data_IF_814237798266
#
_entry.id   IF_814237798266
#
_cell.length_a   1.000
_cell.length_b   1.000
_cell.length_c   1.000
_cell.angle_alpha   90.00
_cell.angle_beta   90.00
_cell.angle_gamma   90.00
#
_symmetry.space_group_name_H-M   'P 1'
#
loop_
_entity.id
_entity.type
_entity.pdbx_description
1 polymer ?
#
# COMPACT_ATOMS: atom_id res chain seq x y z
N UNK A 1 38.90 -33.04 41.05
CA UNK A 1 38.76 -31.01 40.62
C UNK A 1 39.46 -30.23 41.22
N UNK A 2 40.73 -29.83 40.83
CA UNK A 2 41.31 -28.97 41.78
C UNK A 2 40.99 -27.79 41.74
N UNK A 3 40.61 -27.34 43.04
CA UNK A 3 40.00 -26.01 43.76
C UNK A 3 41.13 -25.24 43.83
N UNK A 4 41.17 -24.31 42.60
CA UNK A 4 41.84 -23.05 42.28
C UNK A 4 41.77 -21.80 43.33
N UNK A 5 42.32 -22.21 44.34
CA UNK A 5 42.07 -21.17 45.71
C UNK A 5 42.80 -19.79 45.46
N UNK A 6 43.52 -19.78 43.94
CA UNK A 6 44.52 -18.48 43.47
C UNK A 6 43.79 -17.07 43.13
N UNK A 7 44.67 -16.04 43.74
CA UNK A 7 44.54 -14.52 43.83
C UNK A 7 44.36 -14.44 41.87
N UNK A 8 43.29 -14.31 41.02
CA UNK A 8 43.91 -13.53 39.99
C UNK A 8 44.45 -12.77 39.74
N UNK A 9 44.63 -11.67 39.95
CA UNK A 9 45.81 -10.81 39.70
C UNK A 9 47.10 -11.39 40.35
N UNK A 10 47.79 -12.39 41.45
CA UNK A 10 49.05 -12.95 41.49
C UNK A 10 49.34 -13.78 40.42
N UNK A 11 48.32 -14.29 40.09
CA UNK A 11 47.98 -15.66 38.77
C UNK A 11 49.03 -15.22 37.74
N UNK A 12 48.30 -14.09 37.16
CA UNK A 12 49.03 -13.64 36.24
C UNK A 12 50.24 -13.00 36.23
N UNK A 13 50.81 -12.50 37.79
CA UNK A 13 52.30 -12.02 38.15
C UNK A 13 53.22 -13.01 38.46
N UNK A 14 52.93 -14.39 38.47
CA UNK A 14 54.39 -15.46 39.02
C UNK A 14 54.51 -14.87 40.43
N UNK A 15 53.35 -14.67 41.48
CA UNK A 15 54.12 -14.24 42.65
C UNK A 15 53.44 -15.42 43.80
N UNK A 16 53.46 -15.57 45.15
CA UNK A 16 53.69 -16.28 46.12
C UNK A 16 52.12 -15.96 46.21
N UNK A 17 51.78 -17.66 46.86
CA UNK A 17 50.01 -18.05 47.12
C UNK A 17 49.89 -17.28 48.59
N UNK A 18 48.70 -16.30 48.24
CA UNK A 18 48.61 -15.77 49.87
C UNK A 18 46.61 -15.94 49.79
N UNK A 19 46.26 -15.88 51.09
CA UNK A 19 44.57 -16.46 51.26
C UNK A 19 44.13 -15.63 50.31
N UNK A 20 42.60 -15.85 49.95
CA UNK A 20 42.13 -15.46 48.61
C UNK A 20 40.41 -15.52 48.85
N UNK A 21 39.90 -13.66 48.74
CA UNK A 21 38.66 -13.60 48.97
C UNK A 21 38.04 -13.74 47.88
N UNK A 22 37.07 -13.85 47.68
CA UNK A 22 36.01 -13.97 46.90
C UNK A 22 35.40 -12.82 46.16
N UNK A 23 35.03 -11.76 45.37
CA UNK A 23 34.45 -10.89 45.00
C UNK A 23 33.06 -11.70 44.57
N UNK A 24 31.80 -11.39 45.15
CA UNK A 24 30.12 -11.55 44.76
C UNK A 24 29.82 -11.56 43.63
N UNK A 25 30.78 -9.90 42.76
CA UNK A 25 30.34 -9.32 42.07
C UNK A 25 30.78 -9.74 40.15
N UNK A 26 32.01 -9.78 40.29
CA UNK A 26 32.96 -10.43 39.33
C UNK A 26 33.21 -11.94 39.49
N UNK A 27 32.69 -12.52 40.60
CA UNK A 27 33.00 -13.90 40.87
C UNK A 27 34.60 -14.58 40.52
N UNK A 28 35.43 -13.24 40.53
CA UNK A 28 36.90 -13.54 40.77
C UNK A 28 37.29 -13.42 42.65
N UNK A 29 38.43 -14.29 41.91
CA UNK A 29 39.13 -14.35 43.59
C UNK A 29 40.87 -13.85 43.87
N UNK A 30 40.52 -12.81 44.85
CA UNK A 30 41.77 -11.84 44.92
C UNK A 30 42.66 -12.07 46.62
N UNK A 31 44.14 -12.11 46.68
CA UNK A 31 44.35 -11.94 47.77
C UNK A 31 43.64 -10.55 48.32
N UNK A 32 43.88 -10.21 49.95
CA UNK A 32 43.35 -8.95 50.29
C UNK A 32 43.70 -7.88 50.11
N UNK A 33 45.31 -7.55 49.68
CA UNK A 33 46.03 -6.16 48.76
C UNK A 33 44.57 -6.71 47.37
N UNK A 34 45.14 -7.41 46.69
CA UNK A 34 44.74 -6.93 45.69
C UNK A 34 43.58 -7.01 45.31
N UNK A 35 42.07 -7.35 46.52
CA UNK A 35 41.19 -7.05 46.19
C UNK A 35 40.39 -5.30 46.94
N UNK A 36 41.73 -4.88 47.63
CA UNK A 36 40.93 -3.80 48.04
C UNK A 36 41.67 -2.44 46.75
N UNK A 37 43.23 -3.26 45.77
CA UNK A 37 43.46 -2.50 44.52
C UNK A 37 41.81 -2.50 44.03
N UNK A 38 41.37 -3.56 43.37
CA UNK A 38 40.13 -4.28 42.59
C UNK A 38 38.84 -3.13 42.90
N UNK A 39 38.50 -3.01 44.41
CA UNK A 39 37.85 -2.01 44.90
C UNK A 39 38.04 -0.44 44.93
N UNK A 40 39.24 -0.21 44.63
CA UNK A 40 39.54 1.31 44.46
C UNK A 40 39.00 1.48 42.97
N UNK A 41 39.54 0.42 41.70
CA UNK A 41 39.12 0.83 40.87
C UNK A 41 37.45 0.92 40.38
N UNK A 42 36.82 0.17 41.02
CA UNK A 42 35.08 0.09 40.65
C UNK A 42 35.22 1.75 41.63
N UNK A 43 35.61 1.81 42.62
CA UNK A 43 35.07 3.57 43.08
C UNK A 43 35.44 4.42 42.17
N UNK A 44 36.62 4.59 41.13
CA UNK A 44 37.38 5.62 40.23
C UNK A 44 36.28 4.81 39.05
N UNK A 45 35.69 3.79 38.79
CA UNK A 45 34.76 3.40 37.76
C UNK A 45 33.32 4.21 38.20
N UNK A 46 32.89 3.98 39.21
CA UNK A 46 31.71 4.89 40.12
C UNK A 46 32.16 6.13 39.92
N UNK A 47 32.62 7.34 40.39
CA UNK A 47 32.92 7.93 40.26
C UNK A 47 32.86 8.96 38.55
N UNK A 48 33.79 8.05 37.54
CA UNK A 48 33.53 8.65 36.25
C UNK A 48 31.84 8.15 35.97
N UNK A 49 31.13 7.35 36.47
CA UNK A 49 30.03 7.37 35.88
C UNK A 49 28.87 8.55 36.51
N UNK A 50 29.15 8.61 37.82
CA UNK A 50 28.37 10.23 38.20
C UNK A 50 28.88 11.36 37.84
N UNK A 51 30.19 11.29 37.48
CA UNK A 51 30.28 12.89 35.76
C UNK A 51 29.71 12.59 35.05
N UNK A 52 30.19 11.18 33.97
CA UNK A 52 28.85 11.33 32.63
C UNK A 52 27.74 11.93 33.13
N UNK A 53 26.91 11.32 34.03
CA UNK A 53 26.14 11.80 34.72
C UNK A 53 25.09 12.90 34.51
N UNK A 54 26.31 13.55 34.96
CA UNK A 54 26.10 15.09 35.93
C UNK A 54 26.15 15.59 34.37
N UNK A 55 27.26 15.37 33.45
CA UNK A 55 27.38 16.28 32.12
C UNK A 55 26.22 16.08 31.47
N UNK A 56 25.54 14.96 31.29
CA UNK A 56 24.31 14.90 30.53
C UNK A 56 23.19 15.18 30.80
N UNK A 57 23.06 15.34 32.57
CA UNK A 57 21.88 16.06 33.02
C UNK A 57 21.88 17.70 32.53
N UNK A 58 23.69 18.25 32.61
CA UNK A 58 23.18 19.80 32.96
C UNK A 58 22.83 20.14 30.97
N UNK A 59 23.58 18.72 30.00
CA UNK A 59 22.86 19.41 28.51
C UNK A 59 21.87 19.18 28.22
N UNK A 60 21.00 18.24 28.89
CA UNK A 60 19.53 18.05 28.35
C UNK A 60 19.02 19.03 29.38
N UNK A 61 19.53 19.38 30.30
CA UNK A 61 18.51 20.30 31.07
C UNK A 61 18.71 21.97 31.34
N UNK A 62 19.66 22.06 30.27
CA UNK A 62 20.48 23.74 30.30
C UNK A 62 19.51 24.37 29.31
N UNK A 63 19.45 25.52 30.12
CA UNK A 63 18.35 26.63 29.15
C UNK A 63 18.33 27.27 28.08
N UNK A 64 20.26 26.69 28.12
CA UNK A 64 21.02 27.43 26.43
C UNK A 64 20.76 27.19 25.00
N UNK A 65 19.75 27.09 24.18
CA UNK A 65 19.76 27.70 22.96
C UNK A 65 20.13 26.11 22.44
N UNK A 66 20.84 25.05 22.60
CA UNK A 66 20.86 23.81 21.73
C UNK A 66 19.77 23.16 21.48
N UNK A 67 18.56 23.27 21.83
CA UNK A 67 17.34 22.67 21.55
C UNK A 67 16.58 23.54 20.32
N UNK A 68 16.95 24.98 20.45
CA UNK A 68 16.32 26.04 19.47
C UNK A 68 16.89 25.70 17.86
N UNK A 69 17.84 24.79 17.77
CA UNK A 69 18.59 24.30 16.23
C UNK A 69 17.48 23.41 15.42
N UNK A 70 17.04 22.64 16.05
CA UNK A 70 16.66 21.32 15.68
C UNK A 70 15.35 21.44 16.01
N UNK A 71 14.47 22.03 16.93
CA UNK A 71 13.34 22.51 16.38
C UNK A 71 12.90 23.89 15.41
N UNK A 72 14.14 24.49 15.09
CA UNK A 72 13.70 25.64 14.39
C UNK A 72 14.11 25.03 12.50
N UNK A 73 14.51 23.78 12.79
CA UNK A 73 14.69 23.20 11.28
C UNK A 73 13.52 22.48 11.11
N UNK A 74 12.85 21.67 11.99
CA UNK A 74 11.82 21.05 11.72
C UNK A 74 10.96 21.92 11.59
N UNK A 75 10.37 23.37 12.03
CA UNK A 75 9.32 24.53 12.15
C UNK A 75 9.66 24.54 10.41
N UNK A 76 10.91 24.90 9.94
CA UNK A 76 11.45 25.32 8.67
C UNK A 76 11.06 24.66 7.70
N UNK A 77 10.73 22.88 7.98
CA UNK A 77 10.66 21.95 6.80
C UNK A 77 8.98 22.64 6.78
N UNK A 78 7.81 22.27 7.76
CA UNK A 78 7.08 23.32 7.49
C UNK A 78 6.16 23.96 6.90
N UNK A 79 7.04 25.19 6.92
CA UNK A 79 7.29 26.38 6.51
C UNK A 79 7.41 26.48 4.82
N UNK A 80 8.37 25.53 4.34
CA UNK A 80 8.98 25.51 3.16
C UNK A 80 7.70 24.72 2.74
N UNK A 81 7.39 23.27 3.16
CA UNK A 81 5.56 22.85 2.49
C UNK A 81 5.29 23.09 2.63
N UNK A 82 4.98 24.53 3.30
CA UNK A 82 3.30 25.17 3.34
C UNK A 82 3.34 25.97 1.98
N UNK A 83 4.28 26.51 1.87
CA UNK A 83 4.64 27.93 0.54
C UNK A 83 4.79 26.98 -0.43
N UNK A 84 5.37 25.93 -0.97
CA UNK A 84 5.07 25.03 -2.05
C UNK A 84 4.17 24.57 -2.17
N UNK A 85 3.12 24.23 -1.56
CA UNK A 85 1.81 23.78 -1.76
C UNK A 85 1.16 24.53 -2.22
N UNK A 86 1.20 25.91 -1.71
CA UNK A 86 0.29 26.98 -1.56
C UNK A 86 0.75 27.73 -3.11
N UNK A 87 1.73 27.50 -3.55
CA UNK A 87 2.31 27.37 -5.26
C UNK A 87 1.80 26.65 -5.99
N UNK A 88 1.67 25.09 -5.46
CA UNK A 88 1.18 24.32 -6.36
C UNK A 88 -0.29 24.35 -6.76
N UNK A 89 -1.21 25.02 -5.69
CA UNK A 89 -2.42 25.30 -5.69
C UNK A 89 -3.04 26.36 -6.33
N UNK A 90 -1.91 27.29 -6.63
CA UNK A 90 -2.04 28.35 -7.71
C UNK A 90 -1.67 28.22 -8.79
N UNK A 91 -0.88 27.60 -9.34
CA UNK A 91 0.04 26.77 -10.59
C UNK A 91 -0.89 25.83 -11.20
N UNK A 92 -1.83 24.94 -10.80
CA UNK A 92 -2.87 23.86 -10.82
C UNK A 92 -4.40 24.86 -11.54
N UNK A 93 -4.22 25.68 -10.67
CA UNK A 93 -5.43 26.77 -10.77
C UNK A 93 -5.47 27.24 -11.95
N UNK A 94 -3.87 27.80 -12.48
CA UNK A 94 -3.81 28.98 -13.33
C UNK A 94 -4.05 27.78 -14.63
N UNK A 95 -3.32 26.23 -14.55
CA UNK A 95 -3.28 25.61 -15.45
C UNK A 95 -4.84 25.37 -15.82
N UNK A 96 -5.59 25.15 -15.05
CA UNK A 96 -7.19 24.60 -15.21
C UNK A 96 -7.42 25.98 -16.15
N UNK A 97 -7.22 27.26 -15.68
CA UNK A 97 -8.00 28.20 -16.42
C UNK A 97 -7.62 28.47 -17.95
N UNK A 98 -5.93 27.93 -17.74
CA UNK A 98 -5.73 28.43 -19.38
C UNK A 98 -6.44 27.15 -20.26
N UNK A 99 -6.36 26.22 -19.45
CA UNK A 99 -7.13 25.14 -20.48
C UNK A 99 -8.84 24.92 -20.54
N UNK A 100 -9.29 25.66 -19.71
CA UNK A 100 -10.76 26.25 -19.84
C UNK A 100 -10.82 27.28 -20.93
N UNK A 101 -9.78 28.33 -21.36
CA UNK A 101 -9.91 29.52 -22.43
C UNK A 101 -9.35 28.51 -23.63
N UNK A 102 -9.11 27.46 -23.63
CA UNK A 102 -8.16 27.47 -24.96
C UNK A 102 -9.06 26.65 -25.50
N UNK A 103 -10.12 25.42 -24.79
CA UNK A 103 -11.28 24.84 -25.12
C UNK A 103 -12.34 25.93 -25.82
N UNK A 104 -12.03 27.42 -24.62
CA UNK A 104 -13.77 27.77 -25.91
C UNK A 104 -13.19 28.99 -26.90
N UNK A 105 -11.76 28.69 -27.04
CA UNK A 105 -11.35 29.81 -28.21
C UNK A 105 -10.96 28.39 -29.19
N UNK A 106 -11.09 27.36 -29.52
CA UNK A 106 -11.34 26.20 -30.20
C UNK A 106 -12.52 26.04 -30.66
N UNK A 107 -13.60 25.78 -30.00
CA UNK A 107 -14.89 25.69 -30.08
C UNK A 107 -15.19 26.76 -31.02
N UNK A 108 -14.58 28.16 -30.43
CA UNK A 108 -15.17 29.60 -31.22
C UNK A 108 -14.30 29.80 -32.85
N UNK A 109 -13.25 29.13 -32.64
CA UNK A 109 -12.25 28.89 -33.90
C UNK A 109 -13.04 28.27 -35.14
N UNK A 110 -13.51 26.87 -34.40
CA UNK A 110 -14.46 25.87 -35.09
C UNK A 110 -15.47 26.60 -35.91
N UNK A 111 -16.16 27.48 -35.01
CA UNK A 111 -17.22 28.15 -35.57
C UNK A 111 -17.18 28.88 -36.68
N UNK A 112 -16.10 29.94 -36.33
CA UNK A 112 -15.35 30.57 -37.59
C UNK A 112 -15.06 30.52 -38.57
N UNK A 113 -14.34 29.23 -38.57
CA UNK A 113 -14.06 28.29 -40.07
C UNK A 113 -15.27 27.81 -40.77
N UNK A 114 -16.41 27.63 -39.91
CA UNK A 114 -17.74 27.02 -40.52
C UNK A 114 -18.17 28.35 -41.54
N UNK A 115 -18.27 29.28 -40.91
CA UNK A 115 -18.96 30.26 -41.43
C UNK A 115 -18.06 30.66 -42.58
N UNK A 116 -16.68 31.01 -42.59
CA UNK A 116 -16.09 31.34 -43.68
C UNK A 116 -15.73 30.37 -45.09
N UNK A 117 -16.02 29.26 -44.92
CA UNK A 117 -16.37 27.96 -45.45
C UNK A 117 -17.32 28.60 -46.31
N UNK A 118 -18.78 28.18 -45.84
CA UNK A 118 -20.26 28.69 -46.02
C UNK A 118 -20.38 29.73 -46.83
N UNK A 119 -19.73 30.42 -46.06
CA UNK A 119 -19.46 32.29 -46.75
C UNK A 119 -18.45 32.08 -48.48
N UNK A 120 -17.86 31.59 -48.58
CA UNK A 120 -16.80 31.34 -49.53
C UNK A 120 -17.79 30.68 -50.56
N UNK A 121 -18.10 29.64 -50.15
CA UNK A 121 -19.49 28.67 -51.00
C UNK A 121 -20.57 29.27 -51.89
N UNK A 122 -21.10 30.02 -50.80
CA UNK A 122 -22.32 30.71 -50.85
C UNK A 122 -21.70 31.96 -52.09
N UNK A 123 -20.61 32.42 -52.10
CA UNK A 123 -20.00 33.42 -53.18
C UNK A 123 -19.40 32.97 -54.02
N UNK A 124 -18.81 32.25 -54.31
CA UNK A 124 -18.17 31.07 -55.47
C UNK A 124 -19.97 30.78 -56.34
N UNK A 125 -20.85 30.25 -55.67
CA UNK A 125 -22.01 30.08 -56.71
C UNK A 125 -22.73 31.07 -56.93
N UNK A 126 -22.96 32.15 -56.37
CA UNK A 126 -23.37 33.37 -56.96
C UNK A 126 -22.87 34.08 -58.18
N UNK A 127 -21.15 33.58 -57.87
CA UNK A 127 -21.04 34.35 -59.32
C UNK A 127 -20.76 33.40 -60.51
N UNK A 128 -20.41 32.48 -60.14
CA UNK A 128 -21.20 31.05 -61.43
C UNK A 128 -22.10 31.12 -62.05
N UNK A 129 -23.51 31.43 -60.78
CA UNK A 129 -24.75 31.46 -60.96
C UNK A 129 -25.14 29.87 -60.80
N UNK A 130 -24.51 29.25 -60.05
CA UNK A 130 -23.98 27.70 -60.18
C UNK A 130 -25.49 27.62 -58.74
N UNK A 131 -26.48 27.31 -58.64
CA UNK A 131 -27.08 27.07 -57.07
C UNK A 131 -28.63 26.36 -57.92
N UNK A 132 -28.99 25.27 -57.22
CA UNK A 132 -30.02 24.65 -56.96
C UNK A 132 -30.85 24.67 -55.55
N UNK A 133 -31.81 24.04 -55.85
CA UNK A 133 -33.19 24.25 -54.88
C UNK A 133 -32.57 23.11 -53.67
N UNK A 134 -31.90 22.26 -54.06
CA UNK A 134 -31.17 21.45 -52.98
C UNK A 134 -29.85 22.15 -52.54
N UNK A 135 -29.13 23.18 -53.09
CA UNK A 135 -27.90 24.05 -52.30
C UNK A 135 -28.77 24.95 -51.55
N UNK A 136 -29.48 25.04 -51.77
CA UNK A 136 -30.45 26.60 -51.20
C UNK A 136 -30.99 25.47 -49.28
N UNK A 137 -31.33 24.73 -49.41
CA UNK A 137 -31.98 23.43 -48.66
C UNK A 137 -30.91 23.01 -47.52
N UNK A 138 -29.75 23.02 -48.14
CA UNK A 138 -28.58 22.87 -47.44
C UNK A 138 -27.87 23.65 -46.54
N UNK A 139 -27.28 24.79 -47.57
CA UNK A 139 -27.04 26.14 -46.51
C UNK A 139 -27.84 26.73 -45.85
N UNK A 140 -29.56 26.66 -45.88
CA UNK A 140 -30.48 26.53 -44.29
C UNK A 140 -30.09 25.65 -43.47
N UNK A 141 -29.51 24.81 -43.88
CA UNK A 141 -29.66 23.48 -42.68
C UNK A 141 -27.98 24.06 -41.70
N UNK A 142 -27.02 24.18 -42.48
CA UNK A 142 -25.93 24.50 -42.36
C UNK A 142 -25.84 25.61 -41.07
N UNK A 143 -26.50 26.88 -41.40
CA UNK A 143 -27.16 27.80 -41.03
C UNK A 143 -27.71 27.99 -39.32
N UNK A 144 -28.90 26.72 -39.83
CA UNK A 144 -29.50 26.48 -38.78
C UNK A 144 -28.90 26.11 -37.51
N UNK A 145 -27.66 25.02 -37.68
CA UNK A 145 -26.89 24.12 -37.26
C UNK A 145 -26.34 25.32 -36.65
N UNK A 146 -25.15 25.83 -37.09
CA UNK A 146 -24.34 27.10 -36.64
C UNK A 146 -25.22 28.25 -35.51
N UNK A 147 -26.30 28.19 -36.30
CA UNK A 147 -27.18 29.44 -35.37
C UNK A 147 -27.83 28.28 -33.41
N UNK A 148 -27.19 27.22 -33.72
CA UNK A 148 -28.03 26.72 -32.74
C UNK A 148 -27.01 26.02 -31.64
N UNK A 149 -25.37 26.11 -32.54
CA UNK A 149 -24.32 26.02 -31.64
C UNK A 149 -24.08 27.51 -30.92
N UNK A 150 -24.25 28.06 -31.68
CA UNK A 150 -23.76 29.62 -31.32
C UNK A 150 -24.70 29.52 -30.20
N UNK A 151 -26.20 29.69 -30.07
CA UNK A 151 -27.06 29.72 -28.89
C UNK A 151 -26.96 28.90 -27.64
N UNK A 152 -25.80 27.89 -27.91
CA UNK A 152 -25.74 26.99 -26.92
C UNK A 152 -24.53 27.37 -26.12
N UNK A 153 -23.37 28.25 -26.96
CA UNK A 153 -22.38 28.74 -26.67
C UNK A 153 -22.43 30.06 -25.59
N UNK A 154 -23.49 30.48 -26.04
CA UNK A 154 -23.99 31.80 -25.51
C UNK A 154 -24.68 31.69 -23.87
N UNK A 155 -25.15 30.85 -23.70
CA UNK A 155 -25.85 30.13 -22.42
C UNK A 155 -24.67 30.22 -21.04
N UNK A 156 -24.88 30.38 -19.89
CA UNK A 156 -23.81 30.44 -18.66
C UNK A 156 -23.84 29.04 -17.67
N UNK A 157 -25.03 28.12 -18.37
CA UNK A 157 -24.66 26.69 -18.27
C UNK A 157 -24.76 26.07 -19.44
N UNK A 158 -23.86 26.31 -19.76
CA UNK A 158 -23.12 25.39 -21.24
C UNK A 158 -22.78 24.15 -20.98
N UNK A 159 -23.64 23.04 -21.28
CA UNK A 159 -24.01 21.35 -21.33
C UNK A 159 -22.50 21.34 -21.74
N UNK A 160 -21.14 21.82 -22.28
CA UNK A 160 -20.19 21.58 -22.74
C UNK A 160 -18.64 21.43 -22.26
N UNK A 161 -18.79 21.49 -21.35
CA UNK A 161 -17.75 21.81 -20.24
C UNK A 161 -18.25 22.16 -18.48
N UNK A 162 -17.90 20.72 -18.18
CA UNK A 162 -18.41 20.94 -16.53
C UNK A 162 -16.96 20.61 -15.48
N UNK A 163 -16.78 21.52 -14.56
CA UNK A 163 -15.78 21.56 -13.78
C UNK A 163 -16.37 20.61 -12.70
N UNK A 164 -15.71 20.09 -12.22
CA UNK A 164 -15.57 19.18 -11.05
C UNK A 164 -14.51 19.71 -9.92
N UNK A 165 -14.74 20.39 -8.97
CA UNK A 165 -13.81 20.19 -7.54
C UNK A 165 -13.79 19.68 -6.93
N UNK A 166 -13.17 18.39 -6.48
CA UNK A 166 -12.90 17.77 -5.78
C UNK A 166 -12.39 18.23 -4.36
N UNK A 167 -13.31 17.73 -2.84
CA UNK A 167 -13.02 18.03 -1.85
C UNK A 167 -11.29 17.43 -1.36
N UNK A 168 -10.65 18.33 -0.73
CA UNK A 168 -9.40 17.88 -0.32
C UNK A 168 -9.65 17.69 1.54
N UNK A 169 -9.18 16.84 1.88
CA UNK A 169 -9.11 16.67 3.30
C UNK A 169 -8.11 17.71 4.11
N UNK A 170 -8.35 18.91 4.63
CA UNK A 170 -7.28 19.68 5.10
C UNK A 170 -6.78 19.18 6.36
N UNK A 171 -7.30 18.66 7.38
CA UNK A 171 -7.37 17.52 8.79
C UNK A 171 -6.01 16.79 8.52
N UNK A 172 -6.07 16.08 7.99
CA UNK A 172 -4.76 14.89 7.64
C UNK A 172 -3.79 15.34 6.48
N UNK A 173 -3.31 16.58 6.05
CA UNK A 173 -2.30 16.40 5.26
C UNK A 173 -0.57 16.99 6.11
N UNK A 174 -0.69 17.00 6.96
CA UNK A 174 0.18 16.90 8.01
C UNK A 174 0.27 16.27 8.96
N UNK A 175 0.78 15.11 9.37
CA UNK A 175 1.16 14.59 10.64
C UNK A 175 1.98 14.65 11.68
N UNK A 176 1.86 14.94 12.50
CA UNK A 176 3.14 14.84 13.55
C UNK A 176 3.18 13.61 14.50
N UNK A 177 4.11 12.81 14.44
CA UNK A 177 4.30 11.47 15.08
C UNK A 177 5.54 11.94 15.79
N UNK A 178 5.53 10.82 17.13
CA UNK A 178 7.07 10.52 17.80
C UNK A 178 7.39 9.74 17.36
N UNK A 179 8.81 9.72 17.12
CA UNK A 179 9.94 8.36 16.44
C UNK A 179 10.15 7.65 17.66
N UNK A 180 11.04 6.63 16.72
CA UNK A 180 11.33 5.53 18.11
C UNK A 180 12.12 6.00 19.06
N UNK A 181 11.19 5.23 20.58
CA UNK A 181 11.75 5.51 21.28
C UNK A 181 13.15 4.59 21.62
N UNK A 182 13.92 5.18 22.49
CA UNK A 182 15.44 4.61 23.14
C UNK A 182 14.71 4.28 24.04
N UNK A 183 14.60 2.84 24.32
CA UNK A 183 13.98 2.21 25.77
C UNK A 183 15.02 2.07 26.82
N UNK A 184 15.11 3.24 27.51
CA UNK A 184 15.94 3.20 28.80
C UNK A 184 15.99 2.33 29.53
N UNK A 185 16.81 0.86 29.64
CA UNK A 185 16.68 0.08 30.98
C UNK A 185 16.59 0.34 32.05
N UNK A 186 15.69 0.48 33.38
CA UNK A 186 15.59 0.51 34.26
C UNK A 186 15.67 -0.63 35.41
N UNK A 187 16.64 -0.75 36.27
CA UNK A 187 17.25 -1.92 37.15
C UNK A 187 15.81 -1.56 37.79
N UNK A 188 14.92 -2.85 38.19
CA UNK A 188 14.04 -3.24 38.60
C UNK A 188 14.63 -3.62 39.83
N UNK A 189 13.50 -3.56 41.20
CA UNK A 189 14.03 -4.59 42.06
C UNK A 189 14.14 -5.85 42.54
N UNK A 190 14.47 -6.79 43.05
CA UNK A 190 14.38 -8.30 42.93
C UNK A 190 13.56 -9.03 43.48
N UNK A 191 12.40 -8.55 43.32
CA UNK A 191 11.65 -9.24 43.79
C UNK A 191 10.22 -9.74 42.82
N UNK A 192 10.64 -9.60 41.57
CA UNK A 192 9.94 -10.07 40.07
C UNK A 192 10.84 -11.09 39.38
N UNK A 193 11.48 -11.82 39.32
CA UNK A 193 12.02 -12.61 37.99
C UNK A 193 11.37 -13.83 37.68
N UNK A 194 10.24 -14.30 37.00
CA UNK A 194 9.79 -15.64 36.80
C UNK A 194 10.55 -15.99 35.98
N UNK A 195 10.66 -17.57 36.03
CA UNK A 195 11.10 -18.57 36.01
C UNK A 195 11.35 -19.09 34.00
N UNK A 196 12.28 -18.75 34.08
CA UNK A 196 12.75 -19.34 32.00
C UNK A 196 12.68 -21.23 32.25
N UNK A 197 11.52 -21.74 31.90
CA UNK A 197 11.34 -23.14 31.34
C UNK A 197 12.51 -23.62 30.07
N UNK A 198 13.34 -24.49 30.20
CA UNK A 198 14.24 -25.35 29.19
C UNK A 198 13.05 -26.13 28.31
N UNK A 199 12.51 -25.91 26.61
CA UNK A 199 12.39 -26.76 26.14
C UNK A 199 13.11 -28.02 25.63
N UNK A 200 12.61 -29.05 25.22
CA UNK A 200 13.35 -29.71 24.78
C UNK A 200 12.76 -30.87 23.17
N UNK A 201 13.60 -30.89 22.46
CA UNK A 201 13.03 -31.10 20.91
C UNK A 201 12.51 -32.21 20.80
N UNK A 202 11.48 -33.00 20.26
CA UNK A 202 11.23 -34.65 19.62
C UNK A 202 11.87 -34.58 18.17
N UNK A 203 12.75 -35.60 17.54
CA UNK A 203 13.16 -36.06 15.86
C UNK A 203 12.32 -36.93 15.33
N UNK A 204 11.69 -37.29 13.82
CA UNK A 204 11.03 -37.69 13.69
C UNK A 204 12.08 -39.06 12.87
N UNK A 205 11.72 -39.99 12.87
CA UNK A 205 12.10 -40.95 12.78
C UNK A 205 12.47 -41.76 11.21
N UNK A 206 11.84 -40.77 10.11
CA UNK A 206 12.41 -41.18 8.24
C UNK A 206 12.83 -39.80 7.60
N UNK A 207 13.39 -38.75 8.62
CA UNK A 207 13.98 -37.28 8.05
C UNK A 207 15.36 -37.23 9.18
N UNK A 208 14.89 -37.66 10.11
CA UNK A 208 15.56 -37.05 11.18
C UNK A 208 15.70 -35.54 11.30
N UNK A 209 14.85 -34.63 11.39
CA UNK A 209 14.25 -33.41 11.50
C UNK A 209 13.88 -33.36 13.34
N UNK A 210 14.39 -32.31 14.09
CA UNK A 210 13.63 -32.34 15.57
C UNK A 210 12.51 -31.32 14.92
N UNK A 211 11.75 -31.34 15.88
CA UNK A 211 10.63 -30.04 16.18
C UNK A 211 10.26 -30.18 17.88
N UNK A 212 9.75 -28.61 18.12
CA UNK A 212 9.36 -28.32 19.49
C UNK A 212 7.98 -28.66 19.83
N UNK A 213 7.46 -29.57 20.76
CA UNK A 213 5.93 -29.66 21.15
C UNK A 213 5.12 -28.75 21.35
N UNK A 214 4.24 -28.10 20.64
CA UNK A 214 3.25 -27.52 20.80
C UNK A 214 2.12 -27.93 19.99
N UNK A 215 0.14 -27.50 20.24
CA UNK A 215 -0.56 -27.41 19.87
C UNK A 215 -0.85 -29.08 18.71
N UNK A 216 -0.71 -30.04 19.51
CA UNK A 216 -2.30 -31.12 19.52
C UNK A 216 -2.98 -31.79 18.18
N UNK A 217 -1.77 -32.09 17.24
CA UNK A 217 -2.96 -32.76 15.87
C UNK A 217 -1.55 -33.97 15.38
N UNK A 218 -1.96 -35.00 15.69
CA UNK A 218 -1.98 -36.51 15.55
C UNK A 218 -2.35 -35.94 13.72
N UNK A 219 -0.98 -36.84 13.17
CA UNK A 219 -0.78 -37.96 11.29
C UNK A 219 -1.70 -37.17 10.96
N UNK A 220 -1.60 -36.31 9.83
CA UNK A 220 -1.13 -37.33 8.15
C UNK A 220 0.14 -37.13 7.69
N UNK A 221 0.68 -38.36 6.86
CA UNK A 221 1.60 -38.30 5.97
C UNK A 221 0.97 -39.24 5.00
N UNK A 222 0.69 -38.71 3.85
CA UNK A 222 0.53 -39.61 2.64
C UNK A 222 1.43 -39.29 1.57
N UNK A 223 1.58 -40.27 0.51
CA UNK A 223 2.25 -40.48 -0.54
C UNK A 223 1.54 -39.77 -1.70
N UNK A 224 1.79 -38.61 -2.67
CA UNK A 224 1.58 -38.94 -3.76
C UNK A 224 1.95 -37.78 -4.51
N UNK A 225 3.79 -37.32 -5.01
CA UNK A 225 3.30 -35.54 -5.36
C UNK A 225 3.89 -36.28 -7.02
N UNK A 226 3.05 -35.92 -7.78
CA UNK A 226 3.29 -35.88 -9.08
C UNK A 226 1.89 -35.79 -10.08
N UNK A 227 1.23 -34.40 -9.71
CA UNK A 227 -0.09 -33.83 -10.25
C UNK A 227 -0.21 -32.59 -10.30
N UNK A 228 0.14 -32.20 -11.61
CA UNK A 228 0.05 -30.65 -12.39
C UNK A 228 -1.23 -30.04 -12.23
N UNK A 229 -1.47 -29.39 -11.22
CA UNK A 229 -2.37 -28.54 -10.61
C UNK A 229 -3.06 -27.96 -12.11
N UNK A 230 -4.39 -28.32 -12.34
CA UNK A 230 -5.43 -28.30 -13.04
C UNK A 230 -6.38 -27.36 -11.93
N UNK A 231 -5.81 -26.20 -12.10
CA UNK A 231 -7.42 -25.44 -11.06
C UNK A 231 -8.64 -25.76 -11.90
N UNK A 232 -9.34 -26.62 -10.95
CA UNK A 232 -11.21 -26.79 -11.19
C UNK A 232 -11.48 -25.48 -11.38
N UNK A 233 -12.88 -25.19 -12.49
CA UNK A 233 -13.57 -24.16 -12.95
C UNK A 233 -14.33 -24.68 -12.30
N UNK A 234 -15.13 -23.70 -11.49
CA UNK A 234 -16.44 -23.57 -11.08
C UNK A 234 -17.33 -23.35 -12.13
N UNK A 235 -17.68 -24.41 -12.68
CA UNK A 235 -19.26 -24.76 -13.58
C UNK A 235 -20.10 -24.09 -12.44
N UNK A 236 -20.43 -22.83 -12.43
CA UNK A 236 -22.00 -22.39 -12.22
C UNK A 236 -22.30 -21.61 -13.53
N UNK A 237 -22.60 -22.78 -14.29
CA UNK A 237 -23.79 -22.85 -15.47
C UNK A 237 -25.31 -21.90 -14.95
N UNK A 238 -24.90 -20.95 -14.67
CA UNK A 238 -25.52 -19.77 -14.80
C UNK A 238 -24.96 -18.39 -15.53
N UNK A 239 -26.27 -18.28 -16.60
CA UNK A 239 -26.10 -16.60 -17.80
C UNK A 239 -26.07 -15.49 -16.77
N UNK A 240 -25.92 -15.82 -15.40
CA UNK A 240 -25.63 -14.27 -14.82
C UNK A 240 -24.62 -13.45 -14.37
N UNK A 241 -24.47 -12.88 -16.01
CA UNK A 241 -24.16 -11.22 -16.31
C UNK A 241 -23.89 -10.24 -15.22
N UNK A 242 -22.79 -10.78 -14.30
CA UNK A 242 -21.95 -9.72 -13.55
C UNK A 242 -21.19 -10.39 -12.07
N UNK A 243 -20.75 -11.89 -12.04
CA UNK A 243 -20.34 -11.61 -10.50
C UNK A 243 -18.80 -11.10 -10.89
N UNK A 244 -18.04 -10.26 -10.14
CA UNK A 244 -17.06 -9.62 -9.85
C UNK A 244 -15.78 -10.71 -8.96
N UNK A 245 -16.17 -12.09 -8.90
CA UNK A 245 -16.16 -12.87 -7.66
C UNK A 245 -14.69 -13.51 -7.35
N UNK A 246 -13.86 -13.71 -8.49
CA UNK A 246 -12.81 -14.11 -8.57
C UNK A 246 -11.31 -13.85 -8.73
N UNK A 247 -11.44 -12.54 -8.78
CA UNK A 247 -10.13 -11.95 -8.99
C UNK A 247 -9.46 -11.49 -8.02
N UNK A 248 -9.07 -11.81 -7.35
CA UNK A 248 -8.03 -11.78 -5.66
C UNK A 248 -8.24 -10.39 -5.23
N UNK A 249 -9.44 -9.78 -5.09
CA UNK A 249 -8.78 -8.65 -4.11
C UNK A 249 -9.75 -8.44 -2.79
N UNK A 250 -9.39 -7.05 -1.99
CA UNK A 250 -9.54 -6.92 -0.82
C UNK A 250 -10.82 -5.85 -0.41
N UNK A 251 -11.50 -6.24 0.90
CA UNK A 251 -12.68 -5.30 1.26
C UNK A 251 -12.06 -3.83 1.46
N UNK A 252 -12.66 -2.96 1.28
CA UNK A 252 -12.09 -1.40 1.84
C UNK A 252 -12.26 -1.17 3.06
N UNK A 253 -12.58 -1.63 4.10
CA UNK A 253 -12.70 -1.83 5.50
C UNK A 253 -12.02 -2.44 6.16
N UNK A 254 -11.10 -3.70 5.41
CA UNK A 254 -10.17 -4.25 5.98
C UNK A 254 -8.71 -3.00 5.97
N UNK A 255 -7.71 -3.57 7.66
CA UNK A 255 -7.01 -2.53 7.37
C UNK A 255 -5.32 -3.35 7.04
N UNK A 256 -4.65 -2.29 6.73
CA UNK A 256 -3.04 -2.53 5.55
C UNK A 256 -1.78 -2.14 7.09
N UNK A 257 -1.25 -2.95 7.32
CA UNK A 257 -0.10 -2.69 8.06
C UNK A 257 1.03 -1.48 7.49
N UNK A 258 1.02 -0.12 7.53
CA UNK A 258 2.22 0.28 7.16
C UNK A 258 3.70 0.48 8.16
N UNK A 259 4.71 1.18 7.18
CA UNK A 259 6.12 0.58 7.78
C UNK A 259 6.15 1.69 9.45
N UNK A 260 5.61 2.29 9.39
CA UNK A 260 5.51 2.76 10.71
C UNK A 260 4.74 2.63 12.01
N UNK A 261 4.26 1.37 11.98
CA UNK A 261 3.27 0.39 13.03
C UNK A 261 2.24 0.45 12.71
N UNK A 262 1.54 1.80 11.95
CA UNK A 262 0.48 2.24 12.53
C UNK A 262 -1.07 1.50 10.87
N UNK A 263 -2.17 1.41 11.12
CA UNK A 263 -2.88 0.66 10.04
C UNK A 263 -3.54 1.91 9.10
N UNK A 264 -3.96 1.27 8.28
CA UNK A 264 -4.77 2.63 7.25
C UNK A 264 -6.06 1.41 6.84
N UNK A 265 -6.92 1.85 6.32
CA UNK A 265 -8.61 1.26 5.57
C UNK A 265 -7.74 1.05 4.55
N UNK A 266 -8.05 0.15 3.99
CA UNK A 266 -7.73 -0.65 2.64
C UNK A 266 -7.93 0.26 1.32
N UNK A 267 -9.51 0.80 1.52
CA UNK A 267 -9.97 2.55 0.58
C UNK A 267 -9.03 3.40 1.35
N UNK A 268 -8.36 3.55 1.70
CA UNK A 268 -7.91 5.00 2.14
C UNK A 268 -6.27 4.88 1.64
N UNK A 269 -5.97 3.67 1.35
CA UNK A 269 -4.43 3.09 0.51
C UNK A 269 -4.10 4.01 -0.60
N UNK A 270 -3.21 5.11 -1.04
CA UNK A 270 -2.98 6.22 -1.74
C UNK A 270 -1.41 5.25 -2.33
N UNK A 271 -0.89 5.68 -3.40
CA UNK A 271 0.27 5.89 -4.24
C UNK A 271 1.23 6.69 -3.67
N UNK A 272 2.24 6.19 -3.08
CA UNK A 272 3.26 6.69 -2.23
C UNK A 272 3.15 6.03 -0.56
N UNK A 273 2.12 5.83 -0.41
CA UNK A 273 2.02 4.43 1.10
C UNK A 273 2.76 3.78 1.47
N UNK A 274 3.58 3.49 2.57
CA UNK A 274 4.70 2.83 2.35
C UNK A 274 4.15 1.88 3.56
N UNK A 275 4.29 0.72 2.81
CA UNK A 275 3.61 -0.35 3.73
C UNK A 275 4.62 -1.41 4.28
N UNK A 276 4.65 -2.02 5.64
CA UNK A 276 5.37 -2.92 6.41
C UNK A 276 5.30 -4.28 5.52
N UNK A 277 6.31 -5.01 5.15
CA UNK A 277 6.37 -6.24 4.21
C UNK A 277 6.46 -7.57 5.54
N UNK A 278 6.58 -8.51 5.61
CA UNK A 278 6.95 -9.48 6.59
C UNK A 278 8.35 -9.69 6.82
N UNK A 279 9.28 -9.31 6.01
CA UNK A 279 10.51 -9.45 5.96
C UNK A 279 11.10 -8.05 6.43
N UNK A 280 10.55 -7.31 7.21
CA UNK A 280 10.91 -5.66 7.52
C UNK A 280 11.21 -4.87 6.35
N UNK A 281 11.14 -5.00 4.60
CA UNK A 281 11.85 -4.23 4.03
C UNK A 281 10.33 -3.37 4.04
N UNK A 282 10.56 -2.19 3.14
CA UNK A 282 9.80 -0.80 3.31
C UNK A 282 9.10 -1.15 1.88
N UNK A 283 7.98 -1.16 1.58
CA UNK A 283 7.20 -1.66 -0.17
C UNK A 283 6.75 0.18 0.11
N UNK A 284 6.49 0.82 -1.27
CA UNK A 284 6.18 2.14 -1.75
C UNK A 284 4.83 1.09 -2.30
N UNK A 285 3.44 1.52 -2.40
CA UNK A 285 2.68 1.62 -3.01
C UNK A 285 2.58 2.69 -4.35
N UNK A 286 2.54 1.70 -5.90
CA UNK A 286 2.57 2.53 -6.55
C UNK A 286 1.74 2.59 -7.71
N UNK A 287 0.42 1.73 -7.61
CA UNK A 287 -0.91 1.63 -8.15
C UNK A 287 -1.50 1.46 -7.01
N UNK A 288 -3.02 1.84 -6.88
CA UNK A 288 -4.32 1.69 -6.45
C UNK A 288 -5.29 1.32 -6.96
N UNK A 289 -5.94 -0.12 -7.27
CA UNK A 289 -6.83 -0.54 -8.12
C UNK A 289 -8.13 -0.68 -7.48
N UNK A 290 -9.16 0.18 -7.70
CA UNK A 290 -9.87 0.07 -7.13
C UNK A 290 -10.98 -0.58 -8.24
N UNK A 291 -12.08 -1.35 -7.48
CA UNK A 291 -13.10 -2.47 -8.91
C UNK A 291 -14.42 -2.19 -8.41
N UNK A 292 -14.97 -1.45 -9.26
CA UNK A 292 -16.82 -1.38 -8.32
C UNK A 292 -17.52 -2.85 -8.67
N UNK A 293 -18.35 -3.36 -7.96
CA UNK A 293 -19.21 -4.52 -7.60
C UNK A 293 -20.21 -4.50 -8.19
N UNK A 294 -20.56 -5.57 -9.50
CA UNK A 294 -22.06 -5.63 -9.70
C UNK A 294 -22.85 -5.72 -8.86
N UNK A 295 -24.19 -4.98 -9.28
CA UNK A 295 -25.44 -4.80 -8.18
C UNK A 295 -24.65 -4.78 -6.55
N UNK A 296 -23.72 -4.42 -6.37
CA UNK A 296 -23.29 -3.76 -4.64
C UNK A 296 -22.99 -5.08 -3.74
N UNK A 297 -22.74 -5.63 -4.23
CA UNK A 297 -22.82 -7.08 -3.55
C UNK A 297 -21.22 -8.07 -4.20
N UNK A 298 -20.40 -8.51 -3.51
CA UNK A 298 -19.45 -9.54 -3.42
C UNK A 298 -19.54 -10.85 -2.93
N UNK A 299 -19.01 -12.36 -3.53
CA UNK A 299 -18.65 -13.38 -2.63
C UNK A 299 -17.46 -13.01 -2.22
N UNK A 300 -17.49 -13.21 -0.31
CA UNK A 300 -16.03 -13.27 0.21
C UNK A 300 -16.18 -14.02 1.35
N UNK A 301 -14.81 -14.07 2.00
CA UNK A 301 -14.62 -14.92 2.89
C UNK A 301 -14.31 -14.39 4.02
N UNK A 302 -15.16 -14.26 4.97
CA UNK A 302 -14.48 -13.27 6.66
C UNK A 302 -13.84 -14.15 7.37
N UNK A 303 -12.83 -13.88 7.96
CA UNK A 303 -12.20 -14.47 9.08
C UNK A 303 -12.24 -13.73 10.80
N UNK A 304 -11.86 -14.40 11.45
CA UNK A 304 -12.34 -13.77 12.94
C UNK A 304 -11.46 -12.63 13.43
N UNK A 305 -10.17 -12.21 12.74
CA UNK A 305 -9.58 -11.17 13.00
C UNK A 305 -9.73 -9.89 11.70
N UNK A 306 -11.28 -10.01 11.59
CA UNK A 306 -11.45 -8.59 10.35
C UNK A 306 -11.07 -8.82 8.75
N UNK A 307 -9.91 -9.57 8.82
CA UNK A 307 -10.49 -10.26 7.45
C UNK A 307 -11.21 -10.31 6.72
N UNK A 308 -11.51 -9.96 5.58
CA UNK A 308 -12.54 -9.96 4.85
C UNK A 308 -12.05 -9.98 2.83
N UNK A 309 -11.78 -10.87 2.51
CA UNK A 309 -11.02 -11.07 1.14
C UNK A 309 -12.12 -12.00 0.21
N UNK A 310 -11.69 -11.56 -1.31
CA UNK A 310 -12.06 -12.66 -2.73
C UNK A 310 -11.99 -14.03 -2.03
N UNK A 311 -12.63 -14.81 -2.14
CA UNK A 311 -12.37 -16.46 -2.14
C UNK A 311 -10.85 -16.77 -2.79
N UNK A 312 -10.11 -16.41 -3.71
CA UNK A 312 -9.36 -16.93 -4.51
C UNK A 312 -8.18 -15.75 -4.58
N UNK A 313 -8.02 -15.20 -3.32
CA UNK A 313 -7.15 -14.45 -3.10
C UNK A 313 -5.78 -15.10 -2.22
N UNK A 314 -4.75 -15.20 -2.71
CA UNK A 314 -3.79 -16.18 -2.02
C UNK A 314 -3.44 -15.45 -0.67
N UNK A 315 -3.49 -15.96 0.27
CA UNK A 315 -2.60 -15.80 1.44
C UNK A 315 -1.99 -16.61 2.12
N UNK A 316 -0.89 -16.11 2.94
CA UNK A 316 -0.25 -16.70 3.33
C UNK A 316 -0.17 -17.31 4.90
N UNK A 317 -0.66 -18.34 5.13
CA UNK A 317 -0.83 -18.76 6.44
C UNK A 317 0.43 -19.88 6.88
N UNK A 318 1.18 -20.16 7.90
CA UNK A 318 2.02 -21.14 8.14
C UNK A 318 3.25 -21.06 7.50
N UNK A 319 3.82 -19.90 6.92
CA UNK A 319 4.80 -20.11 5.42
C UNK A 319 4.78 -20.32 4.46
N UNK A 320 3.04 -21.17 4.14
CA UNK A 320 2.30 -21.58 3.04
C UNK A 320 0.86 -20.58 2.47
N UNK A 321 1.33 -20.67 1.01
CA UNK A 321 0.44 -19.71 0.32
C UNK A 321 -1.47 -20.46 0.53
N UNK A 322 -2.56 -20.17 0.63
CA UNK A 322 -3.75 -20.75 0.70
C UNK A 322 -4.47 -20.08 0.36
N UNK A 323 -5.87 -20.28 -0.39
CA UNK A 323 -7.25 -19.92 -1.13
C UNK A 323 -7.87 -19.76 0.11
N UNK A 324 -8.47 -18.40 0.58
CA UNK A 324 -9.60 -18.17 1.81
C UNK A 324 -10.86 -19.51 1.50
N UNK A 325 -11.08 -19.61 0.26
CA UNK A 325 -12.34 -20.54 -0.44
C UNK A 325 -11.36 -22.11 0.63
N UNK A 326 -10.23 -22.55 0.58
CA UNK A 326 -10.32 -24.06 1.36
C UNK A 326 -10.24 -24.09 2.86
N UNK A 327 -10.00 -22.56 3.53
CA UNK A 327 -10.19 -22.43 4.70
C UNK A 327 -11.71 -22.13 5.27
N UNK A 328 -12.23 -21.38 4.72
CA UNK A 328 -13.62 -21.02 5.26
C UNK A 328 -14.50 -21.00 3.99
N UNK A 329 -16.21 -21.02 4.49
CA UNK A 329 -17.08 -20.54 3.36
C UNK A 329 -17.40 -19.26 3.23
N UNK A 330 -16.98 -19.13 2.05
CA UNK A 330 -18.11 -17.71 1.20
C UNK A 330 -19.55 -17.29 1.47
N UNK A 331 -18.94 -15.95 1.65
CA UNK A 331 -21.06 -15.41 1.70
C UNK A 331 -21.02 -14.48 0.56
N UNK A 332 -22.01 -13.94 0.36
CA UNK A 332 -22.55 -12.89 -0.25
C UNK A 332 -22.73 -11.48 0.66
N UNK A 333 -21.73 -10.75 0.37
CA UNK A 333 -21.80 -9.62 1.44
C UNK A 333 -22.21 -8.56 0.60
N UNK A 334 -22.75 -7.04 1.16
CA UNK A 334 -22.78 -5.82 0.82
C UNK A 334 -21.57 -5.44 0.63
N UNK A 335 -21.11 -4.74 -0.66
CA UNK A 335 -19.71 -4.75 -1.05
C UNK A 335 -19.78 -3.86 -2.58
N UNK A 336 -19.77 -2.45 -2.65
CA UNK A 336 -19.60 -1.85 -3.48
C UNK A 336 -18.49 -1.61 -4.41
N UNK A 337 -17.33 -2.06 -3.63
CA UNK A 337 -15.93 -1.73 -4.09
C UNK A 337 -15.02 -2.63 -3.27
N UNK A 338 -13.90 -3.33 -3.94
CA UNK A 338 -13.14 -3.86 -3.81
C UNK A 338 -11.41 -3.32 -4.34
N UNK A 339 -10.72 -3.58 -3.73
CA UNK A 339 -9.43 -3.04 -4.14
C UNK A 339 -8.09 -4.14 -4.09
N UNK A 340 -7.30 -3.47 -4.84
CA UNK A 340 -6.07 -4.71 -5.22
C UNK A 340 -4.64 -3.41 -4.95
N UNK A 341 -3.34 -3.46 -4.82
CA UNK A 341 -2.20 -2.76 -5.08
C UNK A 341 -1.60 -3.48 -5.73
N UNK A 342 -0.68 -2.01 -6.46
CA UNK A 342 0.93 -3.12 -6.80
C UNK A 342 2.14 -2.26 -5.81
N UNK A 343 2.58 -2.80 -5.44
CA UNK A 343 4.22 -2.65 -4.93
C UNK A 343 5.38 -1.93 -5.55
N UNK A 344 6.36 -2.11 -5.42
CA UNK A 344 7.82 -1.13 -5.97
C UNK A 344 8.40 -2.35 -5.97
N UNK A 345 8.50 -3.10 -4.64
CA UNK A 345 9.06 -4.24 -4.23
C UNK A 345 8.28 -5.14 -3.37
N UNK A 346 8.87 -6.13 -3.08
CA UNK A 346 8.71 -7.43 -2.21
C UNK A 346 6.90 -8.10 -2.29
N UNK A 347 5.88 -6.92 -2.98
CA UNK A 347 4.46 -7.70 -3.64
C UNK A 347 4.10 -8.44 -2.11
N UNK A 348 3.93 -8.05 -0.84
CA UNK A 348 3.55 -8.72 0.10
C UNK A 348 2.86 -7.73 1.09
N UNK A 349 1.69 -7.63 1.61
CA UNK A 349 1.23 -6.66 2.30
C UNK A 349 0.48 -7.39 3.64
N UNK A 350 1.02 -6.57 4.66
CA UNK A 350 -0.03 -7.09 5.78
C UNK A 350 -1.33 -6.90 6.19
N UNK A 351 -2.61 -7.32 5.81
CA UNK A 351 -3.79 -6.84 6.28
C UNK A 351 -4.91 -8.12 7.00
N UNK A 352 -5.14 -7.21 7.98
CA UNK A 352 -5.95 -7.75 9.20
C UNK A 352 -4.92 -8.18 10.03
N UNK A 353 -3.52 -8.03 9.88
CA UNK A 353 -2.56 -8.97 10.62
C UNK A 353 -2.25 -10.69 9.61
N UNK A 354 -2.88 -10.96 8.14
CA UNK A 354 -2.79 -12.09 7.39
C UNK A 354 -1.42 -11.28 6.04
N UNK A 355 -0.40 -11.74 5.62
CA UNK A 355 0.11 -11.67 4.30
C UNK A 355 -0.11 -12.36 3.55
N UNK A 356 -1.11 -10.95 2.44
CA UNK A 356 -1.64 -11.25 1.40
C UNK A 356 -0.73 -10.52 0.02
N UNK A 357 -0.64 -10.78 -0.74
CA UNK A 357 0.00 -10.58 -2.33
C UNK A 357 -0.66 -9.61 -2.68
N UNK A 358 -0.12 -8.97 -3.67
CA UNK A 358 -0.53 -8.03 -4.44
C UNK A 358 -0.13 -7.69 -5.93
N UNK A 359 -0.71 -7.09 -6.59
CA UNK A 359 -0.83 -7.58 -7.89
C UNK A 359 1.27 -7.52 -8.50
N UNK A 360 1.09 -8.10 -9.93
CA UNK A 360 2.93 -7.92 -10.50
C UNK A 360 3.74 -8.65 -9.21
N UNK A 361 3.62 -9.70 -8.53
CA UNK A 361 4.49 -9.93 -7.53
C UNK A 361 5.41 -10.74 -8.15
N UNK A 362 5.48 -11.55 -9.28
CA UNK A 362 5.95 -12.08 -10.36
C UNK A 362 6.78 -14.07 -9.17
N UNK A 363 6.17 -14.17 -8.18
CA UNK A 363 5.87 -15.55 -7.38
C UNK A 363 5.80 -16.43 -8.36
N UNK A 364 6.44 -17.64 -8.32
CA UNK A 364 6.21 -18.70 -8.33
C UNK A 364 6.12 -20.17 -7.67
N UNK A 365 5.31 -20.85 -7.76
CA UNK A 365 4.87 -21.69 -6.44
C UNK A 365 3.33 -21.96 -7.30
N UNK A 366 2.44 -23.45 -6.18
CA UNK A 366 1.34 -23.72 -5.70
C UNK A 366 0.72 -22.65 -5.26
N UNK A 367 -0.79 -22.36 -5.53
CA UNK A 367 -1.62 -21.03 -5.31
C UNK A 367 -1.03 -19.37 -6.05
N UNK A 368 0.18 -19.48 -5.81
CA UNK A 368 0.15 -17.78 -5.48
C UNK A 368 0.78 -17.74 -7.27
N UNK A 369 1.13 -18.79 -8.02
CA UNK A 369 1.89 -18.29 -9.41
C UNK A 369 -0.11 -17.99 -10.13
N UNK A 370 0.32 -17.03 -11.57
CA UNK A 370 -0.61 -16.50 -11.86
C UNK A 370 -0.16 -16.03 -13.20
N UNK A 371 -0.74 -16.45 -14.55
CA UNK A 371 -0.25 -16.09 -15.48
C UNK A 371 0.10 -14.53 -16.66
N UNK A 372 -0.91 -13.64 -15.20
CA UNK A 372 -1.29 -12.59 -15.28
C UNK A 372 -1.13 -11.43 -14.17
N UNK A 373 -1.97 -11.37 -13.30
CA UNK A 373 -1.99 -10.91 -11.89
C UNK A 373 -0.27 -11.04 -11.03
N UNK A 374 0.19 -12.11 -11.63
CA UNK A 374 1.30 -12.79 -11.09
C UNK A 374 2.87 -11.49 -12.06
N UNK A 375 2.35 -11.22 -12.74
CA UNK A 375 3.36 -10.63 -13.75
C UNK A 375 3.47 -8.98 -14.04
N UNK A 376 4.40 -8.72 -15.32
CA UNK A 376 4.13 -7.48 -15.85
C UNK A 376 3.14 -6.75 -16.15
N UNK A 377 2.53 -7.57 -17.01
CA UNK A 377 1.40 -7.27 -17.91
C UNK A 377 0.24 -6.46 -16.94
N UNK A 378 -0.25 -6.73 -16.03
CA UNK A 378 -1.09 -6.28 -15.38
C UNK A 378 -0.37 -4.85 -15.16
N UNK A 379 0.63 -4.44 -14.51
CA UNK A 379 1.19 -3.09 -14.50
C UNK A 379 1.45 -2.71 -15.35
N UNK A 380 1.98 -2.66 -16.81
CA UNK A 380 1.82 -2.68 -17.84
C UNK A 380 0.16 -1.99 -18.60
N UNK A 381 -0.69 -3.12 -18.36
CA UNK A 381 -2.12 -2.32 -18.85
C UNK A 381 -2.43 -0.99 -17.22
N UNK A 382 -2.04 -1.23 -16.27
CA UNK A 382 -2.50 -0.08 -15.27
C UNK A 382 -2.07 1.22 -16.03
N UNK A 383 -0.45 1.37 -16.08
CA UNK A 383 0.34 2.48 -16.90
C UNK A 383 -0.06 2.81 -17.71
N UNK A 384 -0.96 1.92 -18.90
CA UNK A 384 -1.47 2.47 -20.13
C UNK A 384 -2.83 3.10 -19.65
N UNK A 385 -3.11 2.82 -18.62
CA UNK A 385 -4.80 3.52 -18.34
C UNK A 385 -4.34 4.73 -17.15
N UNK A 386 -3.37 4.83 -16.89
CA UNK A 386 -3.08 5.86 -16.03
C UNK A 386 -2.71 7.24 -17.00
N UNK A 387 -3.41 7.44 -17.41
CA UNK A 387 -2.85 8.99 -18.43
C UNK A 387 -2.53 9.80 -17.53
N UNK A 388 -2.96 10.38 -16.23
CA UNK A 388 -3.13 11.40 -15.60
C UNK A 388 -1.64 11.27 -14.72
N UNK A 389 -0.98 9.69 -14.90
CA UNK A 389 0.03 9.48 -13.56
C UNK A 389 -0.45 9.41 -11.96
N UNK A 390 -1.31 9.23 -11.76
CA UNK A 390 -2.15 9.40 -10.20
C UNK A 390 -1.73 7.76 -9.73
N UNK A 391 -1.79 7.08 -10.61
CA UNK A 391 -1.40 6.01 -9.50
C UNK A 391 -2.66 5.09 -9.13
N UNK A 392 -3.92 5.74 -9.26
CA UNK A 392 -5.38 5.24 -8.99
C UNK A 392 -6.03 4.83 -10.23
N UNK A 393 -6.82 4.09 -10.00
CA UNK A 393 -7.09 3.41 -11.31
C UNK A 393 -8.28 2.66 -10.81
N UNK A 394 -9.61 3.15 -11.43
CA UNK A 394 -10.65 2.72 -11.21
C UNK A 394 -11.60 1.57 -12.19
N UNK A 395 -11.73 0.36 -11.94
CA UNK A 395 -12.22 -0.70 -12.92
C UNK A 395 -13.97 -0.48 -12.48
N UNK A 396 -14.71 -0.68 -14.04
CA UNK A 396 -15.77 -1.24 -13.24
C UNK A 396 -16.26 -2.73 -13.57
N UNK A 397 -17.62 -3.21 -13.36
CA UNK A 397 -17.40 -4.58 -13.58
C UNK A 397 -17.51 -5.06 -14.93
N UNK A 398 -16.76 -5.91 -14.98
CA UNK A 398 -16.89 -7.25 -16.43
C UNK A 398 -15.24 -6.07 -17.04
N UNK A 399 -14.47 -5.03 -16.45
CA UNK A 399 -13.20 -4.86 -16.87
C UNK A 399 -12.20 -5.89 -17.35
N UNK A 400 -12.69 -7.43 -16.55
CA UNK A 400 -11.39 -8.41 -16.97
C UNK A 400 -11.76 -9.44 -17.67
N UNK A 401 -10.83 -9.11 -18.89
CA UNK A 401 -10.43 -10.16 -19.88
C UNK A 401 -9.61 -11.74 -19.81
N UNK A 402 -10.74 -12.43 -20.25
CA UNK A 402 -10.23 -13.63 -20.01
C UNK A 402 -10.11 -14.31 -21.18
N UNK A 403 -8.95 -15.50 -21.65
CA UNK A 403 -9.38 -16.19 -22.44
C UNK A 403 -10.09 -16.94 -22.43
N UNK A 404 -10.41 -17.46 -23.74
CA UNK A 404 -11.78 -17.83 -24.34
C UNK A 404 -11.72 -19.36 -24.04
N UNK A 405 -10.86 -20.05 -24.18
CA UNK A 405 -10.56 -21.65 -23.98
C UNK A 405 -9.83 -21.91 -22.43
N UNK A 406 -8.99 -21.29 -22.20
CA UNK A 406 -8.65 -21.40 -20.56
C UNK A 406 -9.46 -20.59 -19.77
N UNK A 407 -9.49 -19.62 -20.00
CA UNK A 407 -10.79 -19.07 -19.26
C UNK A 407 -10.31 -18.11 -17.68
N UNK A 408 -8.66 -17.97 -17.90
CA UNK A 408 -7.60 -17.20 -17.07
C UNK A 408 -7.89 -15.93 -17.76
N UNK A 409 -7.15 -15.25 -16.25
CA UNK A 409 -7.38 -13.25 -16.43
C UNK A 409 -6.16 -13.16 -17.58
N UNK A 410 -6.08 -12.29 -18.79
CA UNK A 410 -5.25 -12.38 -20.07
C UNK A 410 -4.98 -10.68 -19.66
N UNK A 411 -5.69 -10.14 -19.19
CA UNK A 411 -5.50 -8.60 -19.29
C UNK A 411 -7.05 -8.04 -18.29
N UNK A 412 -6.11 -6.63 -18.10
CA UNK A 412 -7.81 -5.47 -17.78
C UNK A 412 -7.68 -4.46 -18.55
N UNK A 413 -8.85 -4.04 -19.17
CA UNK A 413 -9.82 -2.40 -19.80
C UNK A 413 -10.44 -1.76 -19.27
N UNK A 414 -10.58 -0.53 -19.50
CA UNK A 414 -11.37 0.59 -19.26
C UNK A 414 -12.94 0.14 -19.76
N UNK A 415 -13.88 -0.01 -19.47
CA UNK A 415 -15.07 -0.07 -19.66
C UNK A 415 -15.86 1.24 -20.32
N UNK A 416 -15.66 1.74 -21.56
CA UNK A 416 -16.53 2.35 -21.43
C UNK A 416 -17.90 2.16 -22.09
N UNK A 417 -18.96 2.65 -21.21
CA UNK A 417 -19.73 2.07 -21.52
C UNK A 417 -20.76 2.36 -22.49
N UNK A 418 -20.78 2.20 -23.59
CA UNK A 418 -22.01 2.71 -24.50
C UNK A 418 -23.13 2.65 -24.18
N UNK A 419 -23.35 3.70 -23.89
CA UNK A 419 -24.83 4.00 -23.45
C UNK A 419 -25.88 4.05 -24.85
N UNK A 420 -26.56 3.27 -24.38
CA UNK A 420 -27.75 2.81 -25.49
C UNK A 420 -28.79 4.02 -25.35
N UNK A 421 -28.84 4.51 -26.45
CA UNK A 421 -29.71 5.69 -26.76
C UNK A 421 -31.62 5.16 -26.83
N UNK A 422 -32.23 3.79 -26.99
CA UNK A 422 -32.74 3.92 -27.27
C UNK A 422 -34.42 3.87 -26.36
N UNK A 423 -33.98 4.13 -25.00
CA UNK A 423 -35.02 3.77 -23.64
C UNK A 423 -35.50 5.47 -23.10
N UNK A 424 -34.69 6.21 -24.02
CA UNK A 424 -35.40 7.68 -23.44
C UNK A 424 -36.54 8.29 -24.32
N UNK A 425 -37.09 7.32 -25.40
CA UNK A 425 -38.01 7.70 -26.64
C UNK A 425 -39.36 7.01 -26.04
N UNK A 426 -39.68 6.52 -25.07
CA UNK A 426 -41.05 6.40 -24.27
C UNK A 426 -41.77 6.39 -23.14
N UNK A 427 -41.83 7.93 -23.29
CA UNK A 427 -42.88 8.84 -22.55
C UNK A 427 -42.99 9.88 -23.15
#
# INVERSE_FOLDING_TARGET
MATNNECFTCRQTNKKKRSSIMCTGCSQRFCQPHHQEHRQLIEKDFDRLIEQHNVLRQRLFSEHDDQNSTKLHLLKKIDTWEKDMIKNIQATAAASKTRLINMINEEKNQLKNNFTLMANELKSNQTGNDYVETDLYEWQKQLNDCKQKFEQFMLSNNNFIDISINPTDFENIISISRGNDIKIRTRLPASQTRIIVHERNIACKSCNRSFPRSSGHVEFCSADCSERYTQPYSDNNSDDDGGNGGDGCFYGNCTVLLSNGLTKLVKDIRRGDVLRTPDGVEATVTYVVKIMCAKGKASMVTFDNGLIITPWHPIRIDGKWKFPHDIRHEQEIECQEMYNFVLDQCHISIINGFECVTLGHHFKGEVIEHPYFGTAKVVDDLRAMDTLNTGFIELLPKSTVRDTKTRLVTGIRRFSGTFNMSTILSC
#
